data_IF_373716305367
#
_entry.id   IF_373716305367
#
_cell.length_a   1.000
_cell.length_b   1.000
_cell.length_c   1.000
_cell.angle_alpha   90.00
_cell.angle_beta   90.00
_cell.angle_gamma   90.00
#
_symmetry.space_group_name_H-M   'P 1'
#
loop_
_entity.id
_entity.type
_entity.pdbx_description
1 polymer ?
#
# COMPACT_ATOMS: atom_id res chain seq x y z
N UNK A 1 -4.72 -13.90 -19.77
CA UNK A 1 -4.14 -14.42 -20.50
C UNK A 1 -3.56 -15.53 -20.09
N UNK A 2 -2.85 -15.69 -18.87
CA UNK A 2 -1.62 -16.70 -19.13
C UNK A 2 -3.26 -18.13 -18.52
N UNK A 3 -4.02 -17.71 -17.92
CA UNK A 3 -5.12 -18.93 -17.17
C UNK A 3 -6.22 -19.53 -18.29
N UNK A 4 -6.08 -18.49 -19.37
CA UNK A 4 -7.18 -18.48 -20.66
C UNK A 4 -6.53 -19.50 -21.17
N UNK A 5 -4.72 -18.89 -21.97
CA UNK A 5 -3.74 -19.77 -22.44
C UNK A 5 -3.69 -21.54 -21.92
N UNK A 6 -3.52 -21.65 -20.72
CA UNK A 6 -3.95 -22.71 -20.51
C UNK A 6 -4.76 -23.89 -19.98
N UNK A 7 -6.15 -23.33 -20.10
CA UNK A 7 -7.67 -23.86 -20.54
C UNK A 7 -7.51 -24.67 -18.93
N UNK A 8 -7.31 -23.42 -17.70
CA UNK A 8 -7.43 -23.37 -16.42
C UNK A 8 -8.88 -23.01 -16.15
N UNK A 9 -9.09 -23.45 -15.16
CA UNK A 9 -10.99 -22.50 -14.73
C UNK A 9 -10.23 -21.18 -13.89
N UNK A 10 -10.48 -20.05 -14.50
CA UNK A 10 -10.12 -19.29 -13.48
C UNK A 10 -10.13 -18.86 -11.92
N UNK A 11 -11.30 -19.88 -11.54
CA UNK A 11 -11.75 -19.76 -10.47
C UNK A 11 -10.07 -20.95 -9.65
N UNK A 12 -9.58 -21.71 -10.35
CA UNK A 12 -8.99 -22.66 -9.57
C UNK A 12 -7.42 -21.59 -9.83
N UNK A 13 -6.86 -20.29 -10.03
CA UNK A 13 -6.30 -19.83 -9.68
C UNK A 13 -6.49 -18.21 -8.67
N UNK A 14 -5.54 -18.17 -7.21
CA UNK A 14 -5.85 -17.74 -6.03
C UNK A 14 -4.99 -15.82 -6.68
N UNK A 15 -5.34 -15.13 -6.89
CA UNK A 15 -4.86 -13.64 -6.67
C UNK A 15 -4.43 -13.31 -5.45
N UNK A 16 -3.13 -13.37 -4.90
CA UNK A 16 -2.46 -12.73 -3.92
C UNK A 16 -1.32 -11.88 -4.47
N UNK A 17 -1.82 -10.37 -3.04
CA UNK A 17 -0.94 -9.67 -3.15
C UNK A 17 -0.71 -8.97 -1.72
N UNK A 18 0.81 -8.24 -1.60
CA UNK A 18 1.38 -7.04 -0.79
C UNK A 18 0.62 -5.89 -0.96
N UNK A 19 -0.29 -5.64 -0.10
CA UNK A 19 -0.65 -3.83 0.15
C UNK A 19 -0.27 -2.91 1.20
N UNK A 20 0.12 -1.71 0.54
CA UNK A 20 0.88 -0.94 2.02
C UNK A 20 -0.45 -0.68 2.73
N UNK A 21 -0.22 -0.66 3.72
CA UNK A 21 -1.21 -0.49 5.30
C UNK A 21 -0.31 0.36 6.26
N UNK A 22 -0.73 1.89 6.09
CA UNK A 22 -0.43 3.03 7.25
C UNK A 22 -1.60 2.27 8.45
N UNK A 23 -1.20 2.00 9.33
CA UNK A 23 -2.25 1.34 10.49
C UNK A 23 -1.44 1.82 12.22
N UNK A 24 -2.20 1.77 12.93
CA UNK A 24 -1.97 2.31 14.38
C UNK A 24 -3.36 2.13 14.93
N UNK A 25 -2.52 1.91 16.41
CA UNK A 25 -4.04 1.78 17.52
C UNK A 25 -4.81 2.96 17.89
N UNK A 26 -3.96 4.07 17.95
CA UNK A 26 -4.31 6.05 18.28
C UNK A 26 -3.72 6.50 16.75
N UNK A 27 -4.11 8.15 16.36
CA UNK A 27 -3.65 8.86 15.56
C UNK A 27 -2.14 9.23 15.58
N UNK A 28 -1.32 8.91 16.43
CA UNK A 28 -0.08 9.02 16.65
C UNK A 28 0.46 8.48 15.68
N UNK A 29 0.27 6.79 16.29
CA UNK A 29 0.91 5.67 16.09
C UNK A 29 0.25 5.78 14.22
N UNK A 30 -0.79 5.77 13.54
CA UNK A 30 -1.36 5.98 12.17
C UNK A 30 -0.17 7.21 11.73
N UNK A 31 0.09 8.27 12.35
CA UNK A 31 0.96 9.82 11.51
C UNK A 31 2.47 8.81 11.54
N UNK A 32 2.47 8.51 12.69
CA UNK A 32 4.20 7.47 12.17
C UNK A 32 4.22 6.24 11.14
N UNK A 33 2.99 5.60 10.81
CA UNK A 33 2.87 5.00 9.85
C UNK A 33 2.62 5.43 8.63
N UNK A 34 1.99 6.59 8.43
CA UNK A 34 2.01 7.25 7.30
C UNK A 34 2.98 8.32 6.92
N UNK A 35 4.18 8.44 7.79
CA UNK A 35 5.24 8.89 7.28
C UNK A 35 6.31 7.98 6.70
N UNK A 36 6.10 6.44 7.40
CA UNK A 36 7.03 5.92 6.43
C UNK A 36 6.05 4.99 5.73
N UNK A 37 5.32 5.21 5.34
CA UNK A 37 4.83 5.08 4.25
C UNK A 37 4.82 5.75 3.02
N UNK A 38 5.08 6.82 3.23
CA UNK A 38 5.10 7.76 2.60
C UNK A 38 6.91 7.90 2.23
N UNK A 39 7.61 7.70 3.05
CA UNK A 39 8.96 7.27 2.78
C UNK A 39 9.25 6.05 1.70
N UNK A 40 8.22 5.08 1.84
CA UNK A 40 8.31 4.10 0.99
C UNK A 40 8.44 4.23 -0.13
N UNK A 41 6.63 4.74 -0.56
CA UNK A 41 6.30 5.11 -2.19
C UNK A 41 7.28 6.39 -2.59
N UNK A 42 8.53 7.03 -1.80
CA UNK A 42 9.03 8.06 -2.39
C UNK A 42 9.90 7.07 -2.99
N UNK A 43 10.74 6.26 -2.16
CA UNK A 43 11.63 5.24 -2.44
C UNK A 43 11.49 4.40 -3.76
N UNK A 44 10.31 4.46 -3.97
CA UNK A 44 9.61 3.39 -5.09
C UNK A 44 9.83 4.52 -6.16
N UNK A 45 9.14 5.60 -6.11
CA UNK A 45 8.34 6.51 -7.34
C UNK A 45 10.41 7.23 -7.70
N UNK A 46 11.28 6.82 -6.95
CA UNK A 46 12.43 7.74 -7.27
C UNK A 46 13.76 6.59 -8.36
N UNK A 47 12.98 5.10 -8.95
CA UNK A 47 13.54 4.43 -9.93
C UNK A 47 13.02 4.46 -10.62
N UNK A 48 13.82 4.32 -11.90
CA UNK A 48 13.01 4.19 -13.57
C UNK A 48 12.42 2.90 -13.34
N UNK A 49 11.81 2.06 -12.62
CA UNK A 49 10.52 1.30 -12.99
C UNK A 49 9.11 1.47 -12.79
N UNK A 50 9.23 2.75 -11.83
CA UNK A 50 7.51 3.32 -11.58
C UNK A 50 7.62 4.36 -12.40
N UNK A 51 8.34 5.36 -13.18
CA UNK A 51 8.12 6.09 -13.91
C UNK A 51 6.62 6.02 -14.90
N UNK A 52 6.14 5.00 -15.56
CA UNK A 52 5.14 4.67 -16.24
C UNK A 52 4.05 4.78 -15.08
N UNK A 53 3.93 4.36 -14.36
CA UNK A 53 2.84 4.60 -13.08
C UNK A 53 2.64 6.05 -12.30
N UNK A 54 3.79 6.65 -12.34
CA UNK A 54 4.47 7.92 -12.09
C UNK A 54 3.29 8.56 -13.29
N UNK A 55 3.15 8.51 -14.46
CA UNK A 55 3.02 9.33 -15.50
C UNK A 55 1.42 8.98 -15.66
N UNK A 56 1.20 7.55 -15.58
CA UNK A 56 -0.13 7.77 -15.90
C UNK A 56 -1.20 8.21 -14.63
N UNK A 57 -0.45 8.58 -13.62
CA UNK A 57 -1.41 9.26 -12.50
C UNK A 57 -0.85 10.68 -12.55
N UNK A 58 -0.23 11.06 -13.40
CA UNK A 58 0.03 12.89 -13.84
C UNK A 58 0.87 13.23 -12.75
N UNK A 59 2.00 12.34 -12.18
CA UNK A 59 2.78 12.63 -10.97
C UNK A 59 4.28 12.92 -11.71
N UNK A 60 4.75 13.86 -11.73
CA UNK A 60 6.11 14.41 -12.30
C UNK A 60 6.99 14.76 -11.12
N UNK A 61 7.00 13.88 -9.67
CA UNK A 61 7.71 14.02 -9.30
C UNK A 61 8.68 12.77 -8.52
N UNK A 62 8.96 12.14 -9.59
CA UNK A 62 10.04 11.07 -10.34
C UNK A 62 11.50 11.72 -9.99
N UNK A 63 11.57 12.47 -11.10
CA UNK A 63 12.92 13.04 -11.51
C UNK A 63 13.54 13.87 -10.23
N UNK A 64 12.39 15.03 -9.64
CA UNK A 64 13.01 15.06 -7.99
C UNK A 64 13.74 14.35 -7.13
N UNK A 65 12.65 13.32 -7.12
CA UNK A 65 12.76 12.26 -6.35
C UNK A 65 14.35 11.14 -6.24
N UNK A 66 14.49 10.88 -7.70
CA UNK A 66 15.63 10.45 -8.27
C UNK A 66 17.01 11.57 -7.62
N UNK A 67 17.11 12.77 -7.82
CA UNK A 67 18.06 13.30 -7.80
C UNK A 67 17.74 13.34 -6.63
N UNK A 68 17.07 13.71 -5.33
CA UNK A 68 17.21 13.95 -3.81
C UNK A 68 17.69 12.39 -3.24
N UNK A 69 17.06 11.10 -3.92
CA UNK A 69 17.90 9.69 -3.42
C UNK A 69 19.43 9.69 -3.68
N UNK A 70 20.23 9.86 -4.80
CA UNK A 70 21.46 9.94 -5.01
C UNK A 70 22.01 10.76 -3.86
N UNK A 71 21.59 11.80 -3.56
CA UNK A 71 22.04 12.39 -2.61
C UNK A 71 21.81 12.25 -0.80
N UNK A 72 20.95 11.06 -1.04
CA UNK A 72 20.76 10.08 0.23
C UNK A 72 19.85 10.85 1.46
N UNK A 73 19.29 11.75 0.66
CA UNK A 73 18.02 12.49 0.78
C UNK A 73 16.88 11.66 1.42
N UNK A 74 16.88 10.58 2.04
CA UNK A 74 15.90 9.79 2.55
C UNK A 74 14.52 10.68 3.15
N UNK A 75 15.26 11.07 4.46
CA UNK A 75 13.78 11.44 5.28
C UNK A 75 13.25 12.40 4.92
N UNK A 76 13.64 13.40 3.66
CA UNK A 76 13.29 14.40 3.07
C UNK A 76 12.30 14.22 1.90
N UNK A 77 12.34 12.65 1.43
CA UNK A 77 11.81 12.15 0.22
C UNK A 77 10.53 12.19 0.53
N UNK A 78 10.16 11.85 1.53
CA UNK A 78 8.83 11.74 1.86
C UNK A 78 7.69 12.70 2.00
N UNK A 79 8.46 13.91 2.28
CA UNK A 79 8.09 14.83 1.94
C UNK A 79 7.05 15.75 0.63
N UNK A 80 7.77 14.95 -0.33
CA UNK A 80 7.12 15.25 -1.64
C UNK A 80 5.77 14.38 -2.21
N UNK A 81 5.63 13.48 -1.38
CA UNK A 81 4.24 12.44 -1.33
C UNK A 81 3.25 12.76 -0.31
N UNK A 82 2.08 13.50 -1.86
CA UNK A 82 1.29 14.16 -1.08
C UNK A 82 0.07 13.58 -0.39
N UNK A 83 -0.74 13.62 -0.14
CA UNK A 83 -1.91 12.42 0.64
C UNK A 83 -2.75 12.10 -0.36
N UNK A 84 -2.97 12.77 -1.52
CA UNK A 84 -3.78 12.24 -2.56
C UNK A 84 -2.68 10.73 -2.91
N UNK A 85 -1.30 10.87 -3.24
CA UNK A 85 -0.18 9.71 -3.62
C UNK A 85 -0.69 8.82 -2.42
N UNK A 86 -0.27 9.18 -1.22
CA UNK A 86 -0.21 8.08 -0.58
C UNK A 86 -2.05 7.57 -0.57
N UNK A 87 -3.05 7.90 -0.18
CA UNK A 87 -4.26 7.40 -0.61
C UNK A 87 -4.55 6.44 -1.77
N UNK A 88 -3.53 6.86 -2.92
CA UNK A 88 -3.70 5.95 -4.46
C UNK A 88 -3.31 4.62 -4.27
N UNK A 89 -2.14 4.69 -3.41
CA UNK A 89 -1.44 3.36 -3.28
C UNK A 89 -0.97 2.58 -2.23
N UNK A 90 -1.98 3.15 -0.61
CA UNK A 90 -1.74 3.07 0.49
C UNK A 90 -3.42 2.84 1.08
N UNK A 91 -3.82 1.57 1.96
CA UNK A 91 -4.53 2.36 2.90
C UNK A 91 -4.59 2.57 4.28
N UNK A 92 -4.77 3.78 4.59
CA UNK A 92 -4.87 4.60 5.88
C UNK A 92 -5.74 4.48 7.06
N UNK A 93 -5.55 3.77 8.03
CA UNK A 93 -6.66 3.44 8.50
C UNK A 93 -6.33 3.21 10.05
N UNK A 94 -6.88 2.88 11.22
CA UNK A 94 -6.56 2.77 12.59
C UNK A 94 -7.34 1.32 12.44
N UNK A 95 -6.82 0.36 13.84
CA UNK A 95 -6.67 -0.76 13.61
C UNK A 95 -8.21 -1.24 13.42
N UNK A 96 -9.31 -0.97 13.94
CA UNK A 96 -10.38 -0.55 14.34
C UNK A 96 -11.42 -0.94 13.10
N UNK A 97 -10.98 -0.08 11.91
CA UNK A 97 -11.44 0.07 10.40
C UNK A 97 -10.94 -0.51 9.59
N UNK A 98 -9.15 -1.28 9.57
CA UNK A 98 -8.40 -1.33 8.74
C UNK A 98 -9.07 -2.17 7.59
N UNK A 99 -9.68 -3.55 8.47
CA UNK A 99 -10.75 -4.16 7.97
C UNK A 99 -11.63 -4.04 6.89
N UNK A 100 -12.19 -3.40 7.02
CA UNK A 100 -13.13 -2.65 6.02
C UNK A 100 -12.67 -1.64 5.34
N UNK A 101 -11.73 -0.99 5.53
CA UNK A 101 -11.17 -0.17 4.44
C UNK A 101 -10.38 -1.17 3.56
N UNK A 102 -9.79 -2.47 3.77
CA UNK A 102 -8.55 -3.19 3.28
C UNK A 102 -10.17 -3.74 2.18
N UNK A 103 -11.43 -4.29 2.68
CA UNK A 103 -12.33 -5.00 1.82
C UNK A 103 -12.93 -3.78 1.16
N UNK A 104 -13.29 -2.52 0.90
CA UNK A 104 -13.34 -1.43 0.24
C UNK A 104 -12.42 -1.42 -1.16
N UNK A 105 -11.17 -1.23 -0.88
CA UNK A 105 -9.98 -1.38 -1.80
C UNK A 105 -10.29 -2.34 -2.58
N UNK A 106 -9.95 -3.53 -1.97
CA UNK A 106 -9.34 -4.70 -2.55
C UNK A 106 -10.75 -6.00 -2.80
N UNK A 107 -12.05 -5.88 -2.39
CA UNK A 107 -13.48 -6.65 -2.12
C UNK A 107 -13.19 -7.20 -3.78
N UNK A 108 -13.50 -8.30 -4.41
CA UNK A 108 -13.55 -8.85 -5.62
C UNK A 108 -12.81 -8.87 -6.49
N UNK A 109 -12.01 -8.09 -6.16
CA UNK A 109 -10.66 -7.97 -6.79
C UNK A 109 -9.22 -8.69 -6.57
N UNK A 110 -8.67 -9.30 -5.05
CA UNK A 110 -8.07 -9.83 -4.54
C UNK A 110 -8.70 -11.12 -3.49
N UNK A 111 -8.14 -12.28 -3.65
CA UNK A 111 -8.39 -13.50 -2.94
C UNK A 111 -7.65 -13.64 -1.37
N UNK A 112 -5.99 -13.15 -1.32
CA UNK A 112 -5.74 -12.91 -0.02
C UNK A 112 -4.91 -11.81 -0.61
N UNK A 113 -4.71 -11.40 0.49
CA UNK A 113 -3.90 -9.76 0.93
C UNK A 113 -2.79 -10.04 2.47
N UNK A 114 -1.32 -9.78 2.00
CA UNK A 114 -0.40 -9.44 2.77
C UNK A 114 -0.65 -8.08 3.22
N UNK A 115 -0.38 -7.80 4.98
CA UNK A 115 -0.14 -6.49 5.14
C UNK A 115 1.10 -6.30 5.01
N UNK A 116 1.78 -4.95 4.36
CA UNK A 116 3.14 -4.63 4.17
C UNK A 116 3.30 -3.25 4.91
N UNK A 117 4.33 -2.29 5.25
CA UNK A 117 4.86 -3.59 5.84
C UNK A 117 4.50 -4.26 7.13
N UNK A 118 5.37 -4.96 7.43
CA UNK A 118 4.87 -6.13 8.42
C UNK A 118 4.29 -5.28 9.63
N UNK A 119 3.15 -5.75 10.48
CA UNK A 119 2.34 -5.01 11.65
C UNK A 119 2.46 -5.90 12.51
N UNK A 120 2.69 -5.46 14.06
CA UNK A 120 3.01 -5.90 14.98
C UNK A 120 1.22 -5.52 15.75
N UNK A 121 0.86 -6.86 15.56
CA UNK A 121 -0.94 -6.57 16.00
C UNK A 121 -1.21 -8.53 17.43
N UNK A 122 -1.70 -7.55 18.19
CA UNK A 122 -2.25 -8.83 18.58
C UNK A 122 -3.62 -9.83 18.02
N UNK A 123 -3.38 -11.18 18.46
CA UNK A 123 -4.92 -12.29 18.06
C UNK A 123 -5.72 -11.18 18.23
N UNK A 124 -6.39 -10.02 19.22
CA UNK A 124 -7.34 -9.84 19.34
C UNK A 124 -7.45 -8.36 17.77
N UNK A 125 -6.62 -7.99 18.20
CA UNK A 125 -6.33 -6.78 16.60
C UNK A 125 -6.88 -7.53 15.26
N UNK A 126 -5.66 -8.73 15.22
CA UNK A 126 -6.28 -9.57 14.34
C UNK A 126 -7.61 -10.01 13.56
N UNK A 127 -8.30 -10.68 14.65
CA UNK A 127 -9.48 -11.02 14.57
C UNK A 127 -10.54 -9.42 14.80
N UNK A 128 -10.28 -8.59 15.07
CA UNK A 128 -11.24 -7.47 14.35
C UNK A 128 -10.95 -7.15 13.21
N UNK A 129 -9.61 -6.64 12.65
CA UNK A 129 -9.09 -6.74 11.39
C UNK A 129 -9.83 -7.78 10.36
N UNK A 130 -9.71 -9.47 10.73
CA UNK A 130 -10.23 -10.21 9.73
C UNK A 130 -11.55 -9.77 9.82
N UNK A 131 -12.82 -9.88 10.84
CA UNK A 131 -13.96 -9.94 11.15
C UNK A 131 -14.46 -8.40 10.03
N UNK A 132 -13.84 -7.42 10.27
CA UNK A 132 -14.11 -6.40 8.74
C UNK A 132 -14.10 -6.81 7.78
N UNK A 133 -12.83 -7.46 7.53
CA UNK A 133 -12.61 -7.63 5.93
C UNK A 133 -14.19 -8.77 5.28
N UNK A 134 -15.08 -9.43 6.49
CA UNK A 134 -15.99 -10.32 6.25
C UNK A 134 -17.34 -9.74 6.53
N UNK A 135 -17.39 -8.48 6.93
CA UNK A 135 -18.52 -8.09 7.12
C UNK A 135 -18.84 -7.50 4.97
#
# INVERSE_FOLDING_TARGET
EGWKAAARDPGAVAVSASVLAATGRNAAEVAEAVKKAKAQIAFYASTPAYRRVLEFHGWDVGPVLSAMSRRGQWDAMGNLVSDAMLNEVAVVAPVPELGVRLRERYGGRLDRIGIYPSVTMTDTEWRLVIAGIRS
#
